data_IF_448869316756
#
_entry.id   IF_448869316756
#
_cell.length_a   1.000
_cell.length_b   1.000
_cell.length_c   1.000
_cell.angle_alpha   90.00
_cell.angle_beta   90.00
_cell.angle_gamma   90.00
#
_symmetry.space_group_name_H-M   'P 1'
#
loop_
_entity.id
_entity.type
_entity.pdbx_description
1 polymer ?
#
# COMPACT_ATOMS: atom_id res chain seq x y z
N UNK A 1 11.10 -4.14 11.35
CA UNK A 1 11.66 -4.49 9.76
C UNK A 1 9.90 -3.81 9.64
N UNK A 2 10.06 -2.64 8.65
CA UNK A 2 8.88 -2.74 7.95
C UNK A 2 9.47 -3.10 6.56
N UNK A 3 7.91 -4.02 5.89
CA UNK A 3 8.39 -4.94 4.69
C UNK A 3 7.33 -3.85 4.01
N UNK A 4 7.48 -3.63 2.81
CA UNK A 4 7.12 -3.10 1.28
C UNK A 4 6.67 -4.00 0.27
N UNK A 5 6.05 -3.92 -0.30
CA UNK A 5 5.58 -4.33 -2.02
C UNK A 5 5.82 -3.25 -2.75
N UNK A 6 6.57 -3.18 -3.87
CA UNK A 6 6.55 -2.11 -5.01
C UNK A 6 6.65 -3.33 -6.16
N UNK A 7 5.67 -2.69 -7.33
CA UNK A 7 6.32 -3.20 -8.90
C UNK A 7 7.43 -2.54 -9.96
N UNK A 8 8.01 -1.52 -9.29
CA UNK A 8 8.68 -0.41 -9.28
C UNK A 8 10.42 -0.92 -8.62
N UNK A 9 11.38 -1.83 -8.35
CA UNK A 9 12.00 -1.55 -7.21
C UNK A 9 12.98 -1.14 -7.77
N UNK A 10 13.27 -0.91 -9.20
CA UNK A 10 14.37 -0.18 -9.94
C UNK A 10 14.07 1.71 -9.60
N UNK A 11 12.69 1.72 -9.13
CA UNK A 11 13.34 3.36 -8.52
C UNK A 11 13.20 3.75 -6.69
N UNK A 12 14.18 2.51 -6.09
CA UNK A 12 14.09 2.43 -4.83
C UNK A 12 15.20 3.60 -4.71
N UNK A 13 15.94 3.94 -5.08
CA UNK A 13 16.61 4.78 -5.00
C UNK A 13 16.04 6.93 -4.71
N UNK A 14 14.99 6.70 -5.96
CA UNK A 14 13.90 8.08 -5.79
C UNK A 14 13.02 7.63 -4.33
N UNK A 15 13.34 6.74 -3.48
CA UNK A 15 12.15 6.72 -2.74
C UNK A 15 12.23 7.48 -1.31
N UNK A 16 11.53 9.08 -1.35
CA UNK A 16 11.96 9.82 -0.20
C UNK A 16 10.85 9.86 1.47
N UNK A 17 10.11 8.91 1.01
CA UNK A 17 9.30 8.86 2.37
C UNK A 17 8.95 7.18 1.80
N UNK A 18 8.16 6.97 3.22
CA UNK A 18 6.94 5.81 3.75
C UNK A 18 5.67 5.85 3.37
N UNK A 19 4.83 5.56 3.28
CA UNK A 19 3.49 5.33 3.70
C UNK A 19 3.27 3.99 4.09
N UNK A 20 2.23 3.96 5.63
CA UNK A 20 1.48 2.89 5.78
C UNK A 20 -0.12 3.27 5.94
N UNK A 21 -0.64 1.90 5.69
CA UNK A 21 -2.19 2.22 5.95
C UNK A 21 -2.56 2.33 7.30
N UNK A 22 -3.88 2.94 7.66
CA UNK A 22 -3.98 3.44 8.71
C UNK A 22 -4.22 2.19 10.07
N UNK A 23 -4.62 0.90 9.10
CA UNK A 23 -5.04 -0.32 10.16
C UNK A 23 -3.77 -1.46 10.12
N UNK A 24 -2.73 -0.46 10.12
CA UNK A 24 -1.19 -1.40 9.87
C UNK A 24 -1.11 -1.48 11.47
N UNK A 25 -0.82 -3.03 11.52
CA UNK A 25 -0.39 -3.00 12.93
C UNK A 25 0.77 -2.41 13.72
N UNK A 26 1.70 -2.12 13.02
CA UNK A 26 2.98 -1.23 13.20
C UNK A 26 2.79 0.57 13.66
N UNK A 27 1.66 0.68 13.44
CA UNK A 27 1.29 2.28 13.64
C UNK A 27 1.32 2.48 15.09
N UNK A 28 0.79 1.81 15.94
CA UNK A 28 0.92 2.11 17.54
C UNK A 28 2.68 1.40 18.25
N UNK A 29 3.19 1.00 16.98
CA UNK A 29 4.38 0.53 17.57
C UNK A 29 5.91 1.85 16.94
N UNK A 30 5.35 2.48 15.68
CA UNK A 30 6.40 3.58 15.00
C UNK A 30 6.01 4.99 15.57
N UNK A 31 4.47 5.06 16.35
CA UNK A 31 3.82 6.88 16.31
C UNK A 31 4.87 6.98 17.66
N UNK A 32 5.42 8.44 17.41
CA UNK A 32 6.22 8.99 18.63
C UNK A 32 5.27 9.82 19.65
N UNK A 33 5.34 10.09 20.67
CA UNK A 33 4.23 10.65 21.86
C UNK A 33 4.26 11.77 21.31
N UNK A 34 4.81 12.70 21.05
CA UNK A 34 4.77 13.78 20.03
C UNK A 34 3.76 13.83 19.09
N UNK A 35 3.35 12.78 18.35
CA UNK A 35 2.93 12.90 17.01
C UNK A 35 1.19 11.97 17.21
N UNK A 36 1.06 11.42 18.47
CA UNK A 36 0.47 10.17 19.15
C UNK A 36 -1.05 10.73 19.20
N UNK A 37 -1.85 12.00 19.51
CA UNK A 37 -2.51 12.85 19.61
C UNK A 37 -3.03 13.12 18.00
N UNK A 38 -3.00 13.54 17.00
CA UNK A 38 -2.61 13.64 15.41
C UNK A 38 -2.93 11.96 14.76
N UNK A 39 -1.66 11.40 15.10
CA UNK A 39 -2.36 10.04 14.63
C UNK A 39 -3.34 9.56 14.83
N UNK A 40 -3.79 9.80 16.33
CA UNK A 40 -5.12 8.68 17.08
C UNK A 40 -5.98 9.44 16.39
N UNK A 41 -6.28 10.81 15.98
CA UNK A 41 -7.20 11.35 15.54
C UNK A 41 -7.33 11.14 13.82
N UNK A 42 -6.29 11.10 12.93
CA UNK A 42 -6.46 10.42 11.69
C UNK A 42 -6.60 9.36 11.79
N UNK A 43 -6.10 8.10 12.84
CA UNK A 43 -7.18 6.79 12.43
C UNK A 43 -8.56 6.53 12.81
N UNK A 44 -8.78 7.55 13.75
CA UNK A 44 -10.28 7.79 13.52
C UNK A 44 -11.54 8.07 12.46
N UNK A 45 -10.80 9.22 12.00
CA UNK A 45 -11.24 9.90 10.72
C UNK A 45 -11.18 8.86 9.33
N UNK A 46 -10.22 7.86 9.37
CA UNK A 46 -9.83 6.98 8.53
C UNK A 46 -11.02 5.66 8.81
N UNK A 47 -11.32 5.37 9.58
CA UNK A 47 -12.06 4.19 10.21
C UNK A 47 -13.48 4.23 9.50
N UNK A 48 -13.71 5.77 9.65
CA UNK A 48 -14.90 6.33 9.45
C UNK A 48 -15.41 6.31 7.11
N UNK A 49 -14.29 6.06 6.81
CA UNK A 49 -13.81 5.84 5.14
C UNK A 49 -14.22 4.64 4.98
N UNK A 50 -14.89 4.35 3.80
CA UNK A 50 -15.28 3.00 3.15
C UNK A 50 -13.67 3.31 2.25
N UNK A 51 -13.51 1.61 2.06
CA UNK A 51 -12.40 1.31 0.71
C UNK A 51 -12.59 2.25 -0.05
N UNK A 52 -13.91 2.60 -0.71
CA UNK A 52 -14.32 3.15 -1.71
C UNK A 52 -13.82 4.28 -2.07
N UNK A 53 -14.19 5.11 -0.96
CA UNK A 53 -13.91 6.62 -0.40
C UNK A 53 -12.51 6.48 -0.43
N UNK A 54 -11.41 5.68 -0.26
CA UNK A 54 -9.78 5.31 -0.16
C UNK A 54 -9.48 5.57 -1.29
N UNK A 55 -10.06 5.04 -2.82
CA UNK A 55 -9.47 4.84 -4.14
C UNK A 55 -8.96 6.30 -4.65
N UNK A 56 -8.85 6.07 -5.79
CA UNK A 56 -7.99 7.36 -6.63
C UNK A 56 -9.27 8.31 -6.92
N UNK A 57 -10.76 7.72 -6.27
CA UNK A 57 -11.69 8.74 -6.43
C UNK A 57 -11.48 9.70 -5.46
N UNK A 58 -10.68 9.69 -4.20
CA UNK A 58 -10.53 10.89 -3.29
C UNK A 58 -9.92 11.49 -3.75
N UNK A 59 -10.39 12.97 -4.05
CA UNK A 59 -9.89 14.17 -3.96
C UNK A 59 -8.86 14.87 -3.44
N UNK A 60 -9.16 14.83 -1.92
CA UNK A 60 -8.02 15.22 -1.14
C UNK A 60 -7.01 14.05 -0.70
N UNK A 61 -5.85 14.39 -1.50
CA UNK A 61 -4.70 13.26 -0.74
C UNK A 61 -4.80 14.08 1.04
N UNK A 62 -4.91 13.10 2.20
CA UNK A 62 -4.66 13.44 3.29
C UNK A 62 -3.64 12.06 4.21
N UNK A 63 -2.91 12.75 5.23
CA UNK A 63 -2.20 11.86 5.94
C UNK A 63 -1.42 12.41 7.44
N UNK A 64 -0.62 11.56 7.74
CA UNK A 64 -0.45 12.10 9.38
C UNK A 64 1.59 11.43 9.27
N UNK A 65 2.16 12.49 9.97
CA UNK A 65 3.80 11.89 10.36
C UNK A 65 3.13 11.02 11.49
N UNK A 66 4.49 9.94 11.58
CA UNK A 66 4.30 9.31 12.92
C UNK A 66 5.19 9.45 13.45
N UNK A 67 6.30 10.66 13.52
CA UNK A 67 7.54 10.89 14.20
C UNK A 67 8.78 10.13 13.77
N UNK A 68 8.23 9.28 13.08
CA UNK A 68 9.80 8.26 12.32
C UNK A 68 10.14 7.91 10.99
N UNK A 69 11.42 7.77 11.25
CA UNK A 69 12.01 7.49 10.08
C UNK A 69 12.56 5.94 10.11
N UNK A 70 12.53 5.20 8.58
CA UNK A 70 12.75 4.03 8.13
C UNK A 70 14.60 4.41 7.40
N UNK A 71 15.41 3.95 7.24
CA UNK A 71 16.47 3.79 6.64
C UNK A 71 16.07 2.87 4.84
N UNK A 72 16.25 3.65 4.22
CA UNK A 72 16.49 3.05 2.91
C UNK A 72 17.33 2.13 2.36
N UNK A 73 17.39 0.50 1.83
CA UNK A 73 18.21 0.19 1.95
C UNK A 73 19.41 0.83 1.04
N UNK A 74 19.04 1.19 -0.54
CA UNK A 74 20.04 1.37 -1.56
C UNK A 74 20.98 2.65 -1.24
N UNK A 75 20.59 3.40 -0.12
CA UNK A 75 21.41 4.67 -0.03
C UNK A 75 21.74 5.29 1.87
N UNK A 76 20.81 4.50 2.81
CA UNK A 76 20.98 4.47 4.11
C UNK A 76 20.51 5.90 4.35
N UNK A 77 19.61 6.27 3.36
CA UNK A 77 18.69 7.62 4.25
C UNK A 77 18.09 7.53 4.77
N UNK A 78 17.69 8.52 5.38
CA UNK A 78 16.71 8.22 6.57
C UNK A 78 15.45 8.88 5.79
N UNK A 79 14.42 8.75 5.63
CA UNK A 79 12.72 8.54 4.67
C UNK A 79 11.95 8.89 6.03
N UNK A 80 10.96 9.71 6.09
CA UNK A 80 10.24 9.65 6.80
C UNK A 80 8.62 8.82 7.08
N UNK A 81 7.96 8.29 8.18
CA UNK A 81 7.28 7.31 7.44
C UNK A 81 5.75 8.20 7.86
N UNK A 82 4.85 8.33 6.63
CA UNK A 82 3.61 8.71 6.72
C UNK A 82 2.36 7.55 6.77
N UNK A 83 1.34 8.20 7.44
CA UNK A 83 0.11 6.88 7.78
C UNK A 83 -1.08 7.75 6.49
N UNK A 84 -1.14 7.17 5.58
CA UNK A 84 -2.15 7.78 4.53
C UNK A 84 -3.41 6.82 4.30
N UNK A 85 -4.57 7.28 4.02
CA UNK A 85 -5.90 6.31 3.53
C UNK A 85 -5.64 5.85 2.45
N UNK A 86 -4.87 6.42 1.51
CA UNK A 86 -4.77 6.41 -0.17
C UNK A 86 -3.89 4.34 0.08
N UNK A 87 -3.39 4.28 0.95
CA UNK A 87 -2.37 2.73 0.96
C UNK A 87 -3.69 1.71 2.10
N UNK A 88 -3.95 0.56 1.38
CA UNK A 88 -5.11 -0.25 1.96
C UNK A 88 -4.22 -1.41 2.48
N UNK A 89 -4.76 -1.69 3.59
CA UNK A 89 -4.05 -2.95 4.05
C UNK A 89 -4.27 -4.06 3.55
N UNK A 90 -5.20 -4.55 2.60
CA UNK A 90 -5.48 -5.93 1.98
C UNK A 90 -4.46 -5.27 0.29
N UNK A 91 -3.74 -4.71 0.26
CA UNK A 91 -2.80 -4.68 -1.21
C UNK A 91 -1.14 -5.05 -0.88
N UNK A 92 -1.12 -5.75 -1.53
CA UNK A 92 0.63 -5.68 -0.74
C UNK A 92 0.95 -6.29 0.06
N UNK A 93 1.99 -5.39 1.27
CA UNK A 93 1.91 -5.43 2.68
C UNK A 93 1.23 -4.40 3.34
N UNK A 94 -0.14 -3.67 2.99
CA UNK A 94 -0.54 -2.43 3.47
C UNK A 94 1.08 -1.70 3.74
N UNK A 95 1.80 -1.25 3.44
CA UNK A 95 2.80 -0.04 3.44
C UNK A 95 3.61 -0.37 1.86
N UNK A 96 3.63 1.20 1.59
CA UNK A 96 4.57 1.33 0.47
C UNK A 96 5.87 1.89 0.63
N UNK A 97 6.74 2.18 -0.27
CA UNK A 97 7.70 3.52 -0.73
C UNK A 97 6.96 4.45 -1.53
N UNK A 98 6.94 5.66 -0.99
CA UNK A 98 6.89 6.58 -1.76
C UNK A 98 7.94 7.22 -2.88
N UNK A 99 7.65 7.35 -4.15
CA UNK A 99 8.54 7.73 -5.26
C UNK A 99 8.19 8.88 -6.00
N UNK A 100 8.01 9.85 -5.41
CA UNK A 100 7.38 11.01 -5.90
C UNK A 100 7.17 11.43 -7.61
N UNK A 101 8.83 11.50 -8.08
CA UNK A 101 9.13 11.81 -8.97
C UNK A 101 8.34 11.19 -9.83
N UNK A 102 8.20 9.76 -10.35
CA UNK A 102 7.53 8.49 -10.58
C UNK A 102 6.28 8.03 -10.40
N UNK A 103 5.75 8.50 -9.42
CA UNK A 103 4.33 8.36 -9.38
C UNK A 103 3.41 9.26 -9.15
N UNK A 104 2.39 9.63 -9.80
CA UNK A 104 1.41 10.69 -9.93
C UNK A 104 0.83 11.28 -8.75
N UNK A 105 0.44 9.88 -7.76
CA UNK A 105 -0.22 9.81 -6.90
C UNK A 105 0.60 10.29 -5.07
N UNK A 106 1.69 9.57 -5.41
CA UNK A 106 3.29 10.11 -4.47
C UNK A 106 3.63 11.36 -4.58
N UNK A 107 3.81 12.05 -5.45
CA UNK A 107 3.77 13.44 -6.48
C UNK A 107 2.87 14.55 -5.86
N UNK A 108 1.72 14.17 -5.77
CA UNK A 108 0.73 14.93 -5.08
C UNK A 108 0.49 15.14 -3.60
N UNK A 109 1.30 13.66 -2.84
CA UNK A 109 1.35 13.98 -1.94
C UNK A 109 2.56 14.71 -1.38
N UNK A 110 3.30 14.23 -1.87
CA UNK A 110 5.00 15.14 -1.66
C UNK A 110 4.86 16.58 -1.80
N UNK A 111 3.87 17.51 -2.87
CA UNK A 111 3.91 18.58 -3.24
C UNK A 111 3.11 19.26 -1.82
N UNK A 112 1.69 18.25 -1.64
CA UNK A 112 1.28 18.72 -0.30
C UNK A 112 1.62 18.55 1.00
N UNK A 113 2.39 18.17 1.79
CA UNK A 113 3.23 17.78 2.68
C UNK A 113 4.83 18.49 2.59
N UNK A 114 5.19 18.92 1.12
CA UNK A 114 6.31 19.55 1.38
C UNK A 114 7.51 18.61 0.95
N UNK A 115 7.56 17.36 0.86
CA UNK A 115 8.16 16.27 1.23
C UNK A 115 9.37 16.20 -0.61
N UNK A 116 10.83 15.85 -0.11
CA UNK A 116 11.47 15.24 -0.93
C UNK A 116 11.16 15.19 -2.20
N UNK A 117 11.19 15.40 -3.32
CA UNK A 117 10.97 15.11 -4.68
C UNK A 117 12.43 14.76 -5.10
N UNK A 118 12.62 13.48 -5.98
CA UNK A 118 13.85 13.22 -6.57
C UNK A 118 13.80 12.57 -7.74
N UNK A 119 14.35 13.12 -8.47
CA UNK A 119 14.16 12.47 -10.23
C UNK A 119 15.12 11.87 -10.38
N UNK A 120 15.12 10.43 -10.52
CA UNK A 120 15.93 9.19 -11.11
C UNK A 120 16.22 8.53 -12.31
N UNK A 121 15.11 9.14 -13.22
CA UNK A 121 15.17 8.60 -14.80
C UNK A 121 15.24 10.01 -15.26
N UNK A 122 16.29 10.16 -16.59
CA UNK A 122 16.15 10.99 -17.15
C UNK A 122 15.10 10.88 -18.13
N UNK A 123 14.62 12.47 -18.59
CA UNK A 123 13.05 11.92 -19.26
C UNK A 123 13.11 12.15 -20.83
N UNK A 124 13.36 11.27 -21.80
CA UNK A 124 13.53 11.63 -23.08
C UNK A 124 12.43 12.35 -23.87
N UNK A 125 12.42 13.66 -23.44
CA UNK A 125 11.85 14.48 -23.74
C UNK A 125 12.46 16.07 -24.76
N UNK A 126 11.92 16.45 -26.04
CA UNK A 126 12.76 17.27 -26.82
C UNK A 126 12.77 18.22 -25.85
N UNK A 127 11.92 19.33 -25.48
CA UNK A 127 11.77 20.48 -24.87
C UNK A 127 12.67 20.39 -23.41
N UNK A 128 13.55 21.18 -23.55
CA UNK A 128 14.58 21.07 -22.59
C UNK A 128 14.39 22.13 -21.34
N UNK A 129 13.15 22.90 -21.29
CA UNK A 129 12.53 23.71 -20.06
C UNK A 129 11.49 22.30 -19.45
N UNK A 130 11.27 21.83 -20.05
CA UNK A 130 10.64 20.09 -19.63
C UNK A 130 11.22 19.56 -18.72
N UNK A 131 12.25 19.09 -19.60
CA UNK A 131 13.63 18.29 -19.04
C UNK A 131 13.65 18.91 -17.54
N UNK A 132 14.09 20.28 -17.37
CA UNK A 132 14.84 20.90 -16.53
C UNK A 132 13.44 20.73 -15.08
N UNK A 133 12.06 21.05 -15.16
CA UNK A 133 11.25 21.08 -14.55
C UNK A 133 11.22 19.55 -13.82
N UNK A 134 11.15 18.76 -14.49
CA UNK A 134 11.03 17.22 -14.51
C UNK A 134 12.52 16.68 -13.11
N UNK A 135 13.70 17.09 -14.18
CA UNK A 135 14.75 16.42 -13.49
C UNK A 135 15.16 17.55 -11.96
N UNK A 136 14.34 18.78 -11.87
CA UNK A 136 14.28 20.02 -10.41
C UNK A 136 13.25 19.16 -9.52
N UNK A 137 12.67 18.38 -9.50
CA UNK A 137 11.25 17.82 -9.13
C UNK A 137 9.78 18.31 -8.98
N UNK A 138 9.95 19.57 -10.07
CA UNK A 138 8.73 19.99 -10.09
C UNK A 138 7.50 19.64 -11.23
N UNK A 139 7.81 18.71 -12.14
CA UNK A 139 6.67 18.15 -12.59
C UNK A 139 6.96 16.62 -12.74
N UNK A 140 5.87 16.03 -12.72
CA UNK A 140 5.93 14.31 -12.28
C UNK A 140 6.28 13.67 -13.72
N UNK A 141 7.50 12.34 -13.82
CA UNK A 141 7.49 11.36 -14.98
C UNK A 141 7.64 10.50 -15.01
N UNK A 142 6.02 9.73 -15.16
CA UNK A 142 5.89 8.68 -15.27
C UNK A 142 5.95 7.58 -16.15
N UNK A 143 6.74 7.77 -17.44
CA UNK A 143 7.42 6.93 -18.44
C UNK A 143 8.89 6.34 -18.02
N UNK A 144 9.26 5.64 -18.95
CA UNK A 144 10.53 5.44 -18.55
C UNK A 144 11.30 6.28 -19.52
N UNK A 145 12.67 6.11 -18.22
CA UNK A 145 13.70 6.65 -19.06
C UNK A 145 15.60 6.14 -18.68
N UNK A 146 16.62 6.39 -19.18
CA UNK A 146 17.68 5.89 -18.30
C UNK A 146 17.99 6.25 -16.80
N UNK A 147 18.25 5.76 -15.99
CA UNK A 147 18.23 5.88 -14.52
C UNK A 147 19.69 6.80 -14.42
N UNK A 148 19.55 7.99 -13.63
CA UNK A 148 20.22 8.83 -13.21
C UNK A 148 20.01 9.10 -11.59
N UNK A 149 21.22 9.28 -11.00
CA UNK A 149 21.39 10.17 -9.41
C UNK A 149 21.04 8.39 -8.90
N UNK A 150 21.23 6.96 -9.49
CA UNK A 150 20.72 5.95 -8.37
C UNK A 150 21.82 5.19 -8.59
N UNK A 151 23.22 5.25 -7.73
CA UNK A 151 24.04 4.97 -7.35
C UNK A 151 24.50 5.15 -6.16
N UNK A 152 25.00 4.56 -5.29
CA UNK A 152 25.99 4.61 -3.83
C UNK A 152 27.29 3.87 -3.78
N UNK A 153 28.18 4.61 -3.02
CA UNK A 153 29.67 4.01 -3.38
C UNK A 153 29.43 3.00 -1.84
N UNK A 154 28.67 3.48 -0.94
CA UNK A 154 28.60 2.83 0.51
C UNK A 154 27.86 1.31 0.24
N UNK A 155 27.07 1.38 -0.35
CA UNK A 155 26.49 0.21 -0.62
C UNK A 155 26.60 -0.81 -1.71
N UNK A 156 27.28 0.04 -2.90
CA UNK A 156 27.98 -0.80 -4.12
C UNK A 156 27.33 -0.68 -4.92
N UNK A 157 25.79 -0.30 -5.09
CA UNK A 157 25.11 -0.96 -6.07
C UNK A 157 24.85 0.87 -6.98
N UNK A 158 25.10 0.45 -8.27
CA UNK A 158 24.77 1.34 -9.38
C UNK A 158 23.77 0.58 -10.50
N UNK A 159 22.75 1.65 -10.91
CA UNK A 159 21.76 1.40 -12.06
C UNK A 159 22.34 2.41 -13.05
N UNK A 160 22.67 3.49 -12.80
CA UNK A 160 22.70 4.59 -13.82
C UNK A 160 22.74 4.20 -15.25
N UNK A 161 22.48 4.69 -16.11
CA UNK A 161 22.58 4.50 -17.54
C UNK A 161 21.78 2.76 -17.66
N UNK A 162 21.54 2.03 -17.10
CA UNK A 162 20.70 0.85 -17.13
C UNK A 162 19.12 1.10 -17.43
N UNK A 163 18.55 0.16 -18.79
CA UNK A 163 16.97 0.18 -19.65
C UNK A 163 16.64 -0.02 -17.94
N UNK A 164 14.94 -0.53 -17.83
CA UNK A 164 14.26 -0.49 -17.28
C UNK A 164 14.22 -1.92 -16.87
N UNK A 165 14.57 -3.16 -17.86
CA UNK A 165 14.68 -4.26 -17.66
C UNK A 165 15.78 -4.90 -16.55
N UNK A 166 17.29 -4.53 -17.06
CA UNK A 166 18.16 -4.45 -16.53
C UNK A 166 18.55 -3.73 -15.04
N UNK A 167 17.59 -2.63 -14.45
CA UNK A 167 17.46 -2.13 -13.70
C UNK A 167 16.72 -2.70 -12.69
N UNK A 168 15.49 -2.90 -13.12
CA UNK A 168 14.73 -4.18 -12.44
C UNK A 168 15.36 -5.36 -11.81
N UNK A 169 15.82 -6.03 -12.65
CA UNK A 169 16.82 -7.36 -12.04
C UNK A 169 18.21 -7.09 -11.20
N UNK A 170 18.52 -6.37 -11.59
CA UNK A 170 19.68 -5.91 -10.81
C UNK A 170 19.20 -5.20 -9.36
N UNK A 171 18.77 -4.55 -9.23
CA UNK A 171 18.32 -4.47 -7.82
C UNK A 171 17.76 -5.43 -6.92
N UNK A 172 16.70 -6.18 -7.52
CA UNK A 172 16.26 -7.58 -7.02
C UNK A 172 17.02 -8.37 -6.81
N UNK A 173 18.21 -8.75 -8.04
CA UNK A 173 19.32 -9.73 -7.37
C UNK A 173 20.36 -9.04 -5.94
N UNK A 174 20.59 -7.56 -5.96
CA UNK A 174 21.07 -6.67 -4.70
C UNK A 174 20.13 -7.24 -3.62
N UNK A 175 18.85 -7.04 -3.85
CA UNK A 175 18.23 -7.41 -2.45
C UNK A 175 18.36 -8.88 -1.98
N UNK A 176 18.31 -9.45 -2.75
CA UNK A 176 18.24 -10.62 -2.39
C UNK A 176 19.21 -11.33 -1.61
N UNK A 177 20.58 -10.61 -2.67
CA UNK A 177 21.87 -11.43 -1.85
C UNK A 177 21.76 -10.66 -0.51
N UNK A 178 21.97 -9.23 -0.22
CA UNK A 178 21.66 -8.76 1.08
C UNK A 178 20.74 -9.15 2.12
N UNK A 179 19.70 -9.68 1.38
CA UNK A 179 19.07 -10.64 2.33
C UNK A 179 18.07 -9.77 2.78
N UNK A 180 17.67 -8.35 2.02
CA UNK A 180 16.59 -6.75 2.39
C UNK A 180 15.40 -7.14 1.43
N UNK A 181 15.11 -8.14 0.73
CA UNK A 181 14.09 -8.52 -0.24
C UNK A 181 14.25 -9.44 -0.76
N UNK A 182 12.67 -9.92 -1.94
CA UNK A 182 12.85 -11.04 -2.90
C UNK A 182 11.88 -10.61 -3.79
N UNK A 183 12.23 -11.16 -4.70
CA UNK A 183 10.93 -11.31 -5.63
C UNK A 183 9.76 -12.20 -5.37
N UNK A 184 8.68 -11.19 -5.68
CA UNK A 184 7.05 -11.50 -5.46
C UNK A 184 6.19 -11.28 -6.58
N UNK A 185 5.37 -11.80 -6.99
CA UNK A 185 4.53 -12.01 -8.14
C UNK A 185 2.96 -11.22 -7.20
N UNK A 186 2.49 -10.25 -7.49
CA UNK A 186 1.21 -9.94 -6.58
C UNK A 186 0.37 -10.13 -8.07
N UNK A 187 -0.96 -10.12 -7.36
CA UNK A 187 -2.36 -10.07 -8.32
C UNK A 187 -3.05 -8.62 -7.89
N UNK A 188 -3.75 -8.15 -8.62
CA UNK A 188 -4.79 -7.27 -8.13
C UNK A 188 -6.24 -7.80 -7.57
N UNK A 189 -6.70 -8.72 -8.57
CA UNK A 189 -7.50 -9.55 -7.74
C UNK A 189 -7.56 -9.61 -6.60
N UNK A 190 -9.12 -9.56 -5.95
CA UNK A 190 -8.82 -9.87 -4.61
C UNK A 190 -9.93 -11.03 -4.63
N UNK A 191 -9.60 -11.65 -3.22
CA UNK A 191 -10.61 -12.80 -2.59
C UNK A 191 -12.21 -12.17 -3.09
N UNK A 192 -12.99 -13.51 -3.47
CA UNK A 192 -14.16 -12.94 -3.63
C UNK A 192 -15.40 -12.99 -2.77
N UNK A 193 -15.61 -11.83 -2.05
CA UNK A 193 -16.41 -11.81 -1.25
C UNK A 193 -17.90 -12.51 -1.50
N UNK A 194 -18.21 -13.65 -1.20
CA UNK A 194 -19.54 -14.35 -1.74
C UNK A 194 -20.75 -14.00 -0.61
N UNK A 195 -19.90 -14.40 0.72
CA UNK A 195 -20.82 -14.21 2.02
C UNK A 195 -21.55 -12.84 2.55
N UNK A 196 -22.97 -12.98 2.36
CA UNK A 196 -23.95 -12.46 2.61
C UNK A 196 -25.21 -12.18 3.50
N UNK A 197 -24.92 -10.70 4.68
CA UNK A 197 -26.09 -10.93 5.48
C UNK A 197 -27.41 -10.83 5.21
N UNK A 198 -28.05 -11.74 4.41
CA UNK A 198 -29.26 -11.79 4.15
C UNK A 198 -29.39 -13.23 4.21
N UNK A 199 -31.15 -13.51 4.78
CA UNK A 199 -31.80 -14.84 4.98
C UNK A 199 -31.68 -15.48 3.01
N UNK A 200 -32.50 -14.82 2.86
CA UNK A 200 -32.83 -15.60 1.20
C UNK A 200 -31.19 -15.49 0.53
N UNK A 201 -30.58 -16.75 0.70
CA UNK A 201 -29.33 -17.56 0.08
C UNK A 201 -28.99 -18.63 -0.09
N UNK A 202 -28.21 -19.41 -0.35
CA UNK A 202 -27.85 -20.27 -0.06
C UNK A 202 -27.00 -20.65 1.26
N UNK A 203 -27.39 -21.49 2.70
CA UNK A 203 -26.77 -21.55 3.73
C UNK A 203 -25.21 -22.27 3.64
N UNK A 204 -24.35 -21.46 3.99
CA UNK A 204 -22.76 -21.86 4.14
C UNK A 204 -22.83 -22.94 5.22
N UNK A 205 -22.30 -24.28 4.51
CA UNK A 205 -22.34 -25.57 5.17
C UNK A 205 -20.77 -25.78 6.09
N UNK A 206 -21.14 -24.79 7.27
CA UNK A 206 -19.96 -24.52 7.57
C UNK A 206 -20.67 -24.64 9.02
N UNK A 207 -20.18 -25.43 10.35
CA UNK A 207 -20.60 -25.50 11.81
C UNK A 207 -19.24 -24.76 12.53
N UNK A 208 -19.78 -23.86 13.48
CA UNK A 208 -19.00 -23.21 14.61
C UNK A 208 -19.36 -23.90 15.84
N UNK A 209 -18.38 -24.56 16.24
CA UNK A 209 -18.69 -25.38 17.39
C UNK A 209 -18.25 -24.45 18.85
N UNK A 210 -19.08 -24.65 20.06
CA UNK A 210 -18.94 -23.98 21.33
C UNK A 210 -17.79 -23.86 22.22
N UNK A 211 -16.73 -24.87 21.24
CA UNK A 211 -15.32 -24.59 21.81
C UNK A 211 -14.28 -24.27 20.97
N UNK A 212 -14.83 -23.18 19.58
CA UNK A 212 -13.95 -22.58 18.64
C UNK A 212 -13.68 -23.69 17.70
N UNK A 213 -13.98 -24.50 17.50
CA UNK A 213 -13.30 -25.71 16.11
C UNK A 213 -14.46 -24.82 14.80
N UNK A 214 -13.87 -25.07 14.02
CA UNK A 214 -15.30 -25.05 12.77
C UNK A 214 -14.66 -26.46 11.71
N UNK A 215 -15.91 -26.64 11.57
CA UNK A 215 -15.93 -28.07 10.63
C UNK A 215 -17.00 -27.79 8.97
N UNK A 216 -16.91 -28.18 8.20
CA UNK A 216 -17.81 -28.28 7.43
C UNK A 216 -19.01 -29.64 7.67
N UNK A 217 -20.23 -29.37 6.54
CA UNK A 217 -20.86 -30.74 7.09
C UNK A 217 -21.15 -31.28 5.80
N UNK A 218 -21.10 -33.12 6.09
CA UNK A 218 -20.86 -34.00 5.18
C UNK A 218 -21.76 -33.96 4.09
N UNK A 219 -20.77 -34.21 3.21
CA UNK A 219 -21.74 -33.85 1.54
C UNK A 219 -22.75 -34.99 1.55
N UNK A 220 -22.97 -36.15 2.34
CA UNK A 220 -24.71 -36.97 2.43
C UNK A 220 -25.34 -36.24 3.41
N UNK A 221 -25.00 -35.24 4.18
CA UNK A 221 -26.28 -34.02 5.04
C UNK A 221 -26.51 -32.72 4.15
N UNK A 222 -25.71 -32.75 2.70
CA UNK A 222 -26.73 -31.90 1.67
C UNK A 222 -27.44 -32.25 1.18
N UNK A 223 -28.56 -31.09 1.00
CA UNK A 223 -28.18 -29.77 1.24
C UNK A 223 -28.79 -29.28 2.30
N UNK A 224 -27.76 -28.43 2.78
CA UNK A 224 -28.76 -27.52 3.89
C UNK A 224 -29.65 -26.56 3.56
N UNK A 225 -30.51 -27.03 4.13
CA UNK A 225 -31.95 -26.27 3.56
C UNK A 225 -32.20 -24.90 4.05
N UNK A 226 -32.67 -24.06 4.01
CA UNK A 226 -32.81 -22.19 4.31
C UNK A 226 -34.63 -22.92 5.57
N UNK A 227 -33.83 -22.40 6.40
CA UNK A 227 -34.83 -22.64 7.63
C UNK A 227 -36.52 -21.98 7.05
N UNK A 228 -37.63 -22.53 7.28
CA UNK A 228 -38.05 -21.59 7.28
C UNK A 228 -38.81 -20.29 7.90
N UNK A 229 -39.05 -19.17 7.38
CA UNK A 229 -39.42 -18.38 8.06
C UNK A 229 -41.08 -17.84 7.60
N UNK A 230 -41.71 -17.12 8.38
CA UNK A 230 -42.84 -16.88 7.84
C UNK A 230 -43.19 -15.07 7.90
N UNK A 231 -41.92 -14.60 8.49
CA UNK A 231 -41.70 -12.98 8.59
C UNK A 231 -40.43 -12.42 7.95
N UNK A 232 -40.47 -11.62 7.08
CA UNK A 232 -39.22 -11.47 6.00
C UNK A 232 -38.46 -9.86 6.38
N UNK A 233 -39.48 -9.39 7.25
CA UNK A 233 -39.01 -8.29 7.75
C UNK A 233 -37.63 -8.02 9.22
N UNK A 234 -36.79 -7.06 8.84
CA UNK A 234 -35.74 -7.13 10.09
C UNK A 234 -36.46 -6.95 11.26
N UNK A 235 -36.04 -7.79 12.79
CA UNK A 235 -36.40 -7.25 13.93
C UNK A 235 -36.48 -6.16 14.45
N UNK A 236 -37.02 -5.92 15.53
CA UNK A 236 -37.14 -4.13 15.92
C UNK A 236 -35.02 -4.20 16.59
N UNK A 237 -34.36 -5.15 16.89
CA UNK A 237 -33.16 -4.72 16.96
C UNK A 237 -32.61 -4.54 16.00
N UNK A 238 -32.64 -4.47 14.31
CA UNK A 238 -31.53 -4.62 12.86
C UNK A 238 -31.03 -5.83 13.26
N UNK A 239 -31.33 -6.96 13.63
CA UNK A 239 -30.30 -8.21 13.47
C UNK A 239 -30.71 -8.85 12.41
N UNK A 240 -30.44 -9.36 11.81
CA UNK A 240 -30.36 -10.53 10.33
C UNK A 240 -31.19 -11.50 11.08
N UNK A 241 -32.24 -12.17 10.13
CA UNK A 241 -33.11 -13.35 10.69
C UNK A 241 -32.88 -14.56 10.78
N UNK A 242 -31.54 -14.48 10.57
CA UNK A 242 -29.98 -15.94 11.08
C UNK A 242 -29.30 -15.23 11.71
#
# INVERSE_FOLDING_TARGET
ILTVFTTRPDTLFGATYMVIAPEHQIVNKITTVDCLSKVNEYLKLSTLKSDLDRTDLAKEKTGVFTGRYAINPVNNKKIPIWIADYVLTGYGTGAIMAVPAHDTRDFEFAQKFNLPIVCIQDPDVSDAELRKRILEGAECWTEDGKYINSSDDITGIDINGLNKEAGIEKIINWLESGHMGKAKINYKLRDWLFSRQRYWGEPFPVIHWEDGEITVIDEKELPLELPPLEKYLPGESGESPL
#
